data_IF_408220416701
#
_entry.id   IF_408220416701
#
_cell.length_a   1.000
_cell.length_b   1.000
_cell.length_c   1.000
_cell.angle_alpha   90.00
_cell.angle_beta   90.00
_cell.angle_gamma   90.00
#
_symmetry.space_group_name_H-M   'P 1'
#
loop_
_entity.id
_entity.type
_entity.pdbx_description
1 polymer ?
#
# COMPACT_ATOMS: atom_id res chain seq x y z
N UNK A 1 3.33 7.44 11.88
CA UNK A 1 3.89 7.22 10.59
C UNK A 1 5.43 6.80 11.28
N UNK A 2 6.10 5.58 10.57
CA UNK A 2 6.87 4.81 10.62
C UNK A 2 8.35 5.81 10.37
N UNK A 3 8.77 6.88 11.80
CA UNK A 3 9.71 8.15 11.59
C UNK A 3 10.59 7.09 12.40
N UNK A 4 11.80 8.09 12.46
CA UNK A 4 13.00 7.36 13.44
C UNK A 4 12.77 8.58 14.92
N UNK A 5 11.59 8.98 14.70
CA UNK A 5 10.94 10.12 15.91
C UNK A 5 10.41 9.79 16.96
N UNK A 6 9.11 8.70 15.94
CA UNK A 6 8.37 8.22 16.62
C UNK A 6 8.49 6.95 17.31
N UNK A 7 7.49 5.96 17.63
CA UNK A 7 8.21 4.83 18.43
C UNK A 7 8.18 3.94 17.53
N UNK A 8 9.26 3.29 18.33
CA UNK A 8 9.94 2.07 17.89
C UNK A 8 8.84 1.03 17.26
N UNK A 9 9.43 0.78 15.71
CA UNK A 9 8.26 -0.31 15.04
C UNK A 9 8.16 -1.37 15.75
N UNK A 10 8.60 -2.09 16.12
CA UNK A 10 8.90 -3.57 16.87
C UNK A 10 7.92 -3.59 17.85
N UNK A 11 8.13 -2.18 19.02
CA UNK A 11 6.93 -2.82 19.97
C UNK A 11 5.49 -2.02 19.29
N UNK A 12 5.96 -0.78 18.33
CA UNK A 12 4.41 -0.48 17.55
C UNK A 12 3.61 -1.82 17.12
N UNK A 13 4.09 -2.66 16.57
CA UNK A 13 3.49 -3.67 15.87
C UNK A 13 2.85 -4.76 16.79
N UNK A 14 3.97 -4.99 18.32
CA UNK A 14 3.29 -5.98 19.02
C UNK A 14 1.87 -5.01 19.98
N UNK A 15 2.06 -3.78 20.32
CA UNK A 15 0.94 -3.15 20.76
C UNK A 15 -0.01 -3.22 19.52
N UNK A 16 -0.01 -3.34 18.17
CA UNK A 16 -1.36 -3.36 17.27
C UNK A 16 -1.55 -4.80 17.47
N UNK A 17 -0.86 -5.80 17.29
CA UNK A 17 -1.36 -7.11 17.44
C UNK A 17 -1.64 -7.36 19.18
N UNK A 18 -1.68 -6.89 19.75
CA UNK A 18 -2.17 -7.15 20.84
C UNK A 18 -3.44 -6.60 21.67
N UNK A 19 -3.49 -4.98 20.44
CA UNK A 19 -5.35 -4.99 20.66
C UNK A 19 -5.80 -5.31 19.86
N UNK A 20 -6.08 -6.20 19.12
CA UNK A 20 -6.47 -7.13 18.07
C UNK A 20 -6.98 -6.15 16.72
N UNK A 21 -6.18 -5.72 16.11
CA UNK A 21 -5.99 -4.43 15.06
C UNK A 21 -5.38 -5.67 13.84
N UNK A 22 -6.09 -5.29 13.13
CA UNK A 22 -5.87 -6.84 12.03
C UNK A 22 -4.64 -6.61 11.14
N UNK A 23 -4.53 -5.30 10.40
CA UNK A 23 -3.36 -4.88 9.88
C UNK A 23 -2.35 -3.35 9.93
N UNK A 24 -1.22 -3.64 9.95
CA UNK A 24 -0.77 -2.32 9.65
C UNK A 24 0.15 -1.64 8.30
N UNK A 25 -0.33 -0.64 8.14
CA UNK A 25 0.55 -0.55 6.65
C UNK A 25 1.65 0.79 6.61
N UNK A 26 2.50 0.37 5.96
CA UNK A 26 3.62 1.38 5.87
C UNK A 26 3.89 2.37 4.69
N UNK A 27 3.84 3.68 4.66
CA UNK A 27 4.44 4.46 2.95
C UNK A 27 5.83 4.06 2.43
N UNK A 28 6.04 4.36 1.18
CA UNK A 28 7.09 3.74 0.54
C UNK A 28 7.79 5.31 0.19
N UNK A 29 9.09 5.97 1.30
CA UNK A 29 9.82 7.01 0.29
C UNK A 29 11.07 6.64 0.53
N UNK A 30 11.67 6.71 -0.48
CA UNK A 30 13.21 6.50 -0.29
C UNK A 30 13.84 7.45 -0.13
N UNK A 31 13.74 8.66 -0.33
CA UNK A 31 14.17 10.23 -0.28
C UNK A 31 12.82 11.22 -0.71
N UNK A 32 13.24 12.31 -0.02
CA UNK A 32 11.91 13.16 -0.19
C UNK A 32 13.04 14.36 -0.99
N UNK A 33 13.03 14.74 -2.23
CA UNK A 33 13.71 16.06 -2.47
C UNK A 33 13.09 17.00 -2.37
N UNK A 34 14.70 18.09 -2.33
CA UNK A 34 14.06 19.22 -1.72
C UNK A 34 13.85 20.32 -2.51
N UNK A 35 13.88 19.90 -3.82
CA UNK A 35 13.22 21.07 -4.76
C UNK A 35 12.21 20.23 -5.42
N UNK A 36 11.06 20.21 -5.80
CA UNK A 36 9.48 19.65 -6.33
C UNK A 36 8.92 20.55 -6.89
N UNK A 37 8.48 20.26 -8.51
CA UNK A 37 7.57 20.89 -8.93
C UNK A 37 6.40 21.05 -8.74
N UNK A 38 5.70 20.11 -7.87
CA UNK A 38 4.52 19.80 -7.61
C UNK A 38 4.29 19.95 -5.80
N UNK A 39 2.70 20.36 -5.58
CA UNK A 39 2.57 20.52 -4.02
C UNK A 39 2.16 19.50 -3.38
N UNK A 40 2.27 18.96 -2.68
CA UNK A 40 2.18 17.68 -1.63
C UNK A 40 0.89 17.59 -1.76
N UNK A 41 0.17 16.39 -2.15
CA UNK A 41 -1.56 16.53 -1.70
C UNK A 41 -2.10 17.02 -3.21
N UNK A 42 -1.46 17.86 -3.51
CA UNK A 42 -2.35 18.62 -5.17
C UNK A 42 -2.31 19.59 -4.38
N UNK A 43 -3.46 20.90 -4.92
CA UNK A 43 -3.84 21.71 -4.83
C UNK A 43 -4.24 22.05 -3.17
N UNK A 44 -5.45 21.08 -3.12
CA UNK A 44 -5.70 20.85 -1.39
C UNK A 44 -4.97 20.42 0.08
N UNK A 45 -3.89 19.84 -0.33
CA UNK A 45 -2.88 19.13 0.69
C UNK A 45 -3.79 17.88 0.70
N UNK A 46 -2.46 16.93 1.38
CA UNK A 46 -3.02 16.14 2.11
C UNK A 46 -3.70 15.96 3.66
N UNK A 47 -2.92 16.99 4.13
CA UNK A 47 -3.10 17.57 5.97
C UNK A 47 -3.48 18.95 5.62
N UNK A 48 -4.88 19.18 6.47
CA UNK A 48 -5.38 20.45 6.38
C UNK A 48 -4.54 21.73 7.11
N UNK A 49 -3.32 21.26 8.03
CA UNK A 49 -2.50 21.70 8.52
C UNK A 49 -0.93 22.94 8.25
N UNK A 50 -0.64 21.32 7.12
CA UNK A 50 0.01 21.96 5.93
C UNK A 50 0.25 22.04 4.87
N UNK A 51 -0.61 22.99 4.53
CA UNK A 51 -0.98 23.22 2.65
C UNK A 51 0.37 23.53 2.09
N UNK A 52 1.22 22.61 1.22
CA UNK A 52 1.55 23.12 0.25
C UNK A 52 3.31 22.43 1.07
N UNK A 53 3.67 22.58 2.13
CA UNK A 53 4.67 22.03 2.73
C UNK A 53 4.59 20.15 3.18
N UNK A 54 5.51 19.47 2.51
CA UNK A 54 5.94 18.04 2.67
C UNK A 54 5.77 18.14 4.15
N UNK A 55 5.30 17.28 5.27
CA UNK A 55 5.21 16.93 6.57
C UNK A 55 6.48 16.96 6.65
N UNK A 56 7.40 16.56 7.69
CA UNK A 56 8.66 16.88 8.04
C UNK A 56 8.82 14.58 8.30
N UNK A 57 7.54 14.03 8.51
CA UNK A 57 7.59 12.63 9.05
C UNK A 57 8.17 12.14 7.23
N UNK A 58 7.82 12.96 6.85
CA UNK A 58 8.08 11.69 5.20
C UNK A 58 9.28 11.30 4.90
N UNK A 59 10.32 12.90 5.25
CA UNK A 59 11.44 12.21 4.76
C UNK A 59 12.23 11.72 5.64
N UNK A 60 11.27 11.01 6.94
CA UNK A 60 11.93 10.76 8.14
C UNK A 60 11.71 9.18 7.96
N UNK A 61 11.02 9.00 7.02
CA UNK A 61 10.36 7.63 7.44
C UNK A 61 11.65 6.46 7.41
N UNK A 62 11.33 4.86 8.10
CA UNK A 62 12.26 4.32 7.54
C UNK A 62 11.85 3.26 6.43
N UNK A 63 13.07 2.58 5.80
CA UNK A 63 12.39 1.84 4.49
C UNK A 63 11.21 1.08 5.11
N UNK A 64 10.31 0.95 4.11
CA UNK A 64 9.27 0.47 4.04
C UNK A 64 9.24 -1.55 4.22
N UNK A 65 9.76 -2.13 3.78
CA UNK A 65 9.95 -3.47 3.24
C UNK A 65 11.03 -3.78 4.60
N UNK A 66 12.19 -3.49 5.07
CA UNK A 66 13.22 -3.71 6.07
C UNK A 66 12.34 -3.50 7.56
N UNK A 67 11.50 -2.37 7.16
CA UNK A 67 10.45 -2.22 8.57
C UNK A 67 9.77 -3.43 8.84
N UNK A 68 9.02 -3.60 7.74
CA UNK A 68 7.76 -4.75 7.52
C UNK A 68 8.75 -6.27 7.86
N UNK A 69 9.60 -6.35 7.44
CA UNK A 69 10.33 -7.77 7.93
C UNK A 69 10.72 -7.79 9.19
N UNK A 70 10.82 -6.98 9.80
CA UNK A 70 11.36 -6.59 11.79
C UNK A 70 9.72 -6.68 12.52
N UNK A 71 8.62 -6.36 11.85
CA UNK A 71 7.50 -6.03 12.41
C UNK A 71 6.81 -7.64 12.47
N UNK A 72 6.92 -8.25 11.67
CA UNK A 72 6.97 -9.81 11.27
C UNK A 72 7.75 -10.75 11.73
N UNK A 73 8.83 -10.37 12.07
CA UNK A 73 9.59 -10.87 13.04
C UNK A 73 9.16 -10.83 14.36
N UNK A 74 8.54 -10.42 15.13
CA UNK A 74 7.65 -10.09 16.81
C UNK A 74 6.49 -10.21 16.67
N UNK A 75 5.78 -10.44 15.24
CA UNK A 75 4.37 -10.59 15.53
C UNK A 75 3.87 -12.39 14.81
N UNK A 76 2.65 -12.50 15.11
CA UNK A 76 2.30 -13.69 14.63
C UNK A 76 0.93 -14.02 13.82
N UNK A 77 0.16 -13.05 13.74
CA UNK A 77 -0.82 -12.93 13.36
C UNK A 77 -1.22 -10.92 12.47
N UNK A 78 -0.43 -10.33 13.27
CA UNK A 78 -0.89 -8.65 11.90
C UNK A 78 -0.29 -9.01 10.59
N UNK A 79 -1.16 -8.69 9.71
CA UNK A 79 -0.95 -8.51 8.71
C UNK A 79 0.17 -7.32 8.27
N UNK A 80 0.53 -7.30 7.39
CA UNK A 80 2.05 -6.48 6.99
C UNK A 80 1.81 -5.71 5.42
N UNK A 81 1.40 -4.28 5.46
CA UNK A 81 1.11 -4.04 4.49
C UNK A 81 1.71 -2.97 3.86
N UNK A 82 1.66 -2.92 2.39
CA UNK A 82 2.73 -1.60 1.97
C UNK A 82 1.41 -1.15 1.41
N UNK A 83 1.41 0.60 2.17
CA UNK A 83 1.01 2.13 2.07
C UNK A 83 1.18 3.02 1.25
N UNK A 84 1.12 3.06 0.11
CA UNK A 84 2.20 1.77 -0.88
C UNK A 84 3.23 1.79 -1.42
N UNK A 85 3.71 0.61 -1.63
CA UNK A 85 4.82 0.65 -2.41
C UNK A 85 4.68 0.95 -3.73
N UNK A 86 5.86 2.22 -3.99
CA UNK A 86 5.95 2.62 -4.99
C UNK A 86 6.88 2.08 -6.31
N UNK A 87 6.20 1.01 -6.94
CA UNK A 87 7.08 -0.01 -7.53
C UNK A 87 7.98 0.56 -8.40
N UNK A 88 7.21 1.56 -9.08
CA UNK A 88 8.07 2.05 -10.65
C UNK A 88 9.66 2.36 -10.11
N UNK A 89 10.01 2.58 -8.59
CA UNK A 89 10.95 3.14 -8.16
C UNK A 89 12.46 2.08 -8.17
N UNK A 90 11.92 0.80 -8.07
CA UNK A 90 12.55 -0.90 -7.39
C UNK A 90 12.56 -1.99 -8.48
N UNK A 91 14.27 -1.97 -8.54
CA UNK A 91 14.44 -3.25 -9.92
C UNK A 91 13.02 -4.41 -9.48
N UNK A 92 12.41 -4.96 -10.27
CA UNK A 92 11.12 -5.96 -10.16
C UNK A 92 11.87 -7.17 -10.08
N UNK A 93 13.14 -7.60 -9.51
CA UNK A 93 13.71 -8.87 -9.48
C UNK A 93 13.80 -8.79 -8.09
N UNK A 94 14.57 -7.76 -7.72
CA UNK A 94 15.11 -7.85 -6.12
C UNK A 94 13.87 -7.12 -5.55
N UNK A 95 12.85 -7.22 -5.72
CA UNK A 95 11.32 -6.51 -4.94
C UNK A 95 10.43 -7.79 -4.72
N UNK A 96 10.50 -8.40 -5.94
CA UNK A 96 9.78 -9.69 -6.03
C UNK A 96 10.59 -10.73 -4.79
N UNK A 97 12.14 -10.83 -4.66
CA UNK A 97 12.66 -11.53 -3.64
C UNK A 97 12.44 -11.11 -2.19
N UNK A 98 12.46 -9.79 -2.36
CA UNK A 98 12.15 -9.11 -0.91
C UNK A 98 10.44 -9.19 -0.32
N UNK A 99 9.88 -9.26 -1.21
CA UNK A 99 8.35 -9.45 -1.01
C UNK A 99 8.31 -10.98 -0.46
N UNK A 100 8.69 -11.67 -1.18
CA UNK A 100 8.39 -13.20 -1.01
C UNK A 100 9.12 -13.45 0.20
N UNK A 101 10.31 -12.90 0.76
CA UNK A 101 11.20 -12.94 1.92
C UNK A 101 10.14 -12.97 2.96
N UNK A 102 9.77 -11.81 2.86
CA UNK A 102 8.55 -11.22 3.91
C UNK A 102 7.45 -12.00 4.23
N UNK A 103 6.51 -12.37 2.90
CA UNK A 103 5.47 -13.55 3.38
C UNK A 103 5.50 -14.51 3.64
N UNK A 104 7.03 -15.25 3.39
CA UNK A 104 7.77 -16.43 3.58
C UNK A 104 7.65 -16.63 4.91
N UNK A 105 8.66 -15.55 5.72
CA UNK A 105 9.10 -15.80 7.18
C UNK A 105 7.67 -15.00 8.18
N UNK A 106 6.80 -14.22 7.66
CA UNK A 106 6.14 -13.92 8.22
C UNK A 106 5.03 -14.84 7.92
N UNK A 107 4.38 -16.27 7.47
CA UNK A 107 3.75 -17.15 7.02
C UNK A 107 2.37 -16.53 6.91
N UNK A 108 2.67 -15.74 5.07
CA UNK A 108 1.70 -15.41 4.42
C UNK A 108 0.93 -13.89 4.88
N UNK A 109 1.37 -13.14 5.84
CA UNK A 109 0.89 -12.03 6.24
C UNK A 109 1.02 -11.03 5.53
N UNK A 110 1.83 -11.09 4.36
CA UNK A 110 1.69 -9.70 3.34
C UNK A 110 0.88 -9.20 2.65
N UNK A 111 0.17 -8.31 2.73
CA UNK A 111 -0.50 -7.14 2.21
C UNK A 111 0.48 -5.97 1.23
N UNK A 112 0.22 -6.83 -0.39
CA UNK A 112 1.18 -5.85 -1.51
C UNK A 112 0.37 -4.61 -2.02
N UNK A 113 0.13 -3.36 -1.26
CA UNK A 113 -0.15 -2.32 -1.48
C UNK A 113 0.57 -1.65 -2.97
N UNK A 114 0.15 -1.60 -4.19
CA UNK A 114 1.01 -1.08 -4.87
C UNK A 114 0.26 0.33 -5.37
N UNK A 115 1.56 0.97 -5.86
CA UNK A 115 1.53 2.51 -7.01
C UNK A 115 2.13 2.89 -7.91
N UNK A 116 2.02 3.38 -8.85
CA UNK A 116 2.65 3.83 -10.02
C UNK A 116 3.41 5.31 -9.46
N UNK A 117 3.57 5.85 -7.68
CA UNK A 117 3.76 7.21 -7.62
C UNK A 117 2.38 8.38 -7.73
N UNK A 118 2.67 9.32 -6.94
CA UNK A 118 1.72 10.40 -7.11
C UNK A 118 2.51 11.46 -7.92
N UNK A 119 2.16 12.76 -7.93
CA UNK A 119 2.48 14.13 -9.04
C UNK A 119 3.79 14.67 -8.38
N UNK A 120 3.23 14.47 -6.69
CA UNK A 120 4.78 14.87 -5.90
C UNK A 120 5.79 13.69 -5.33
N UNK A 121 5.76 12.57 -6.19
CA UNK A 121 6.84 12.09 -6.01
C UNK A 121 7.87 11.89 -7.38
N UNK A 122 7.35 13.03 -8.45
CA UNK A 122 7.79 13.43 -10.00
C UNK A 122 9.13 13.13 -9.68
N UNK A 123 9.98 14.02 -9.06
CA UNK A 123 11.24 14.02 -8.83
C UNK A 123 11.84 13.12 -8.06
N UNK A 124 11.49 12.41 -7.31
CA UNK A 124 11.39 10.97 -6.66
C UNK A 124 11.89 9.81 -7.14
N UNK A 125 11.16 9.76 -7.85
CA UNK A 125 10.70 8.56 -9.18
C UNK A 125 12.01 9.08 -9.92
N UNK A 126 12.16 10.15 -10.40
CA UNK A 126 13.31 10.91 -11.65
C UNK A 126 14.78 10.12 -11.44
N UNK A 127 14.60 10.95 -10.05
CA UNK A 127 16.14 10.15 -9.32
C UNK A 127 16.44 8.70 -9.24
N UNK A 128 15.68 7.56 -9.44
CA UNK A 128 15.49 6.53 -9.53
C UNK A 128 15.86 5.81 -11.08
N UNK A 129 15.68 6.70 -12.09
CA UNK A 129 15.83 6.71 -12.95
C UNK A 129 13.86 6.49 -14.01
N UNK A 130 13.40 7.04 -13.28
CA UNK A 130 11.96 6.60 -13.91
C UNK A 130 11.64 7.56 -14.71
N UNK A 131 11.30 7.07 -16.30
CA UNK A 131 10.27 8.04 -16.70
C UNK A 131 8.64 8.06 -16.07
N UNK A 132 8.51 9.31 -15.95
CA UNK A 132 7.39 9.57 -15.53
C UNK A 132 6.26 9.73 -16.40
N UNK A 133 6.31 10.00 -17.69
CA UNK A 133 5.53 9.52 -18.37
C UNK A 133 4.65 7.85 -18.75
N UNK A 134 6.08 7.30 -18.98
CA UNK A 134 5.69 5.47 -18.52
C UNK A 134 5.66 5.43 -17.59
N UNK A 135 5.16 5.67 -16.15
CA UNK A 135 5.10 4.92 -14.93
C UNK A 135 3.76 4.18 -14.93
N UNK A 136 2.59 4.57 -15.83
CA UNK A 136 2.04 3.39 -15.41
C UNK A 136 2.03 2.04 -16.36
N UNK A 137 2.76 2.23 -17.16
CA UNK A 137 2.83 1.18 -18.24
C UNK A 137 4.32 0.10 -17.65
N UNK A 138 4.96 0.85 -17.17
CA UNK A 138 6.44 0.36 -16.13
C UNK A 138 5.58 -0.18 -15.08
N UNK A 139 4.75 0.19 -14.32
CA UNK A 139 4.02 -0.37 -13.41
C UNK A 139 3.65 -1.88 -12.90
N UNK A 140 3.09 -1.66 -14.64
CA UNK A 140 1.95 -2.98 -14.73
C UNK A 140 2.85 -4.01 -15.22
N UNK A 141 3.94 -3.54 -16.13
CA UNK A 141 5.02 -4.42 -16.30
C UNK A 141 5.30 -5.27 -15.43
N UNK A 142 5.84 -4.65 -13.64
CA UNK A 142 6.80 -4.87 -13.08
C UNK A 142 6.09 -5.48 -12.20
N UNK A 143 4.45 -5.51 -11.89
CA UNK A 143 3.67 -6.46 -11.07
C UNK A 143 3.46 -7.72 -12.04
N UNK A 144 3.05 -7.89 -13.58
CA UNK A 144 3.23 -8.76 -14.11
C UNK A 144 4.63 -9.86 -13.83
N UNK A 145 5.73 -9.55 -14.25
CA UNK A 145 7.21 -9.87 -13.77
C UNK A 145 7.52 -10.13 -12.17
N UNK A 146 7.20 -9.57 -11.34
CA UNK A 146 6.88 -10.00 -9.98
C UNK A 146 5.81 -10.98 -9.58
N UNK A 147 4.83 -11.59 -10.11
CA UNK A 147 3.56 -12.24 -10.13
C UNK A 147 4.18 -13.80 -11.15
N UNK A 148 5.09 -13.39 -12.11
CA UNK A 148 5.51 -14.36 -12.88
C UNK A 148 6.79 -15.06 -11.93
N UNK A 149 7.55 -14.24 -11.60
CA UNK A 149 8.90 -14.55 -10.67
C UNK A 149 8.16 -15.28 -9.37
N UNK A 150 7.34 -15.05 -8.65
CA UNK A 150 6.34 -16.06 -7.32
C UNK A 150 5.58 -17.08 -7.64
N UNK A 151 5.33 -17.24 -9.10
CA UNK A 151 4.52 -18.15 -9.18
C UNK A 151 5.27 -19.59 -10.17
N UNK A 152 6.28 -19.21 -10.84
CA UNK A 152 6.86 -19.98 -11.61
C UNK A 152 8.44 -20.43 -11.30
N UNK A 153 8.42 -21.64 -11.48
CA UNK A 153 9.71 -22.16 -11.56
C UNK A 153 10.81 -22.22 -11.97
N UNK A 154 10.66 -21.78 -13.17
CA UNK A 154 12.13 -20.59 -13.56
C UNK A 154 11.33 -19.74 -14.52
N UNK A 155 11.48 -18.49 -13.72
CA UNK A 155 11.00 -17.38 -14.49
C UNK A 155 11.23 -16.49 -15.80
N UNK A 156 10.71 -15.81 -16.72
CA UNK A 156 11.40 -14.96 -17.59
C UNK A 156 10.16 -13.92 -18.28
N UNK A 157 10.69 -12.71 -18.46
CA UNK A 157 9.41 -11.42 -18.15
C UNK A 157 10.30 -10.98 -19.73
N UNK A 158 9.18 -10.60 -20.82
CA UNK A 158 10.03 -10.09 -22.39
C UNK A 158 8.79 -8.70 -22.87
N UNK A 159 8.77 -7.69 -22.13
CA UNK A 159 8.02 -6.45 -22.15
C UNK A 159 8.46 -5.27 -22.56
N UNK A 160 7.97 -4.21 -22.71
CA UNK A 160 8.69 -3.11 -23.48
C UNK A 160 10.06 -2.30 -22.37
N UNK A 161 9.09 -2.18 -21.26
CA UNK A 161 9.94 -1.76 -19.85
C UNK A 161 10.90 -2.45 -19.05
N UNK A 162 10.26 -3.99 -18.81
CA UNK A 162 10.93 -4.81 -17.95
C UNK A 162 11.61 -6.07 -18.70
N UNK A 163 12.38 -6.86 -18.93
CA UNK A 163 13.52 -7.50 -19.79
C UNK A 163 14.17 -8.50 -19.25
N UNK A 164 14.09 -9.59 -18.98
CA UNK A 164 14.57 -10.70 -17.94
C UNK A 164 14.51 -11.89 -18.94
N UNK A 165 15.79 -13.13 -18.99
CA UNK A 165 15.98 -14.32 -19.53
C UNK A 165 15.43 -15.21 -18.28
N UNK A 166 15.42 -16.48 -18.36
CA UNK A 166 14.76 -17.42 -17.80
C UNK A 166 15.91 -17.19 -16.15
N UNK A 167 15.21 -16.95 -15.28
CA UNK A 167 15.92 -17.15 -13.81
C UNK A 167 15.39 -17.72 -12.74
N UNK A 168 15.85 -18.41 -11.09
CA UNK A 168 15.78 -19.17 -10.79
C UNK A 168 15.23 -17.70 -9.22
N UNK A 169 14.16 -17.86 -8.79
CA UNK A 169 14.13 -17.15 -7.47
C UNK A 169 13.40 -17.58 -6.54
N UNK A 170 13.89 -17.88 -5.92
CA UNK A 170 13.81 -18.60 -4.23
C UNK A 170 14.15 -17.42 -2.84
N UNK A 171 13.24 -17.83 -2.10
CA UNK A 171 11.83 -18.31 -1.38
C UNK A 171 10.94 -17.83 -2.50
N UNK A 172 9.64 -18.73 -2.75
CA UNK A 172 8.52 -18.13 -3.13
C UNK A 172 7.60 -18.23 -1.73
N UNK A 173 6.79 -16.92 -2.13
CA UNK A 173 5.97 -16.56 -1.21
C UNK A 173 4.95 -18.02 -0.50
N UNK A 174 4.67 -17.94 0.82
CA UNK A 174 3.91 -18.80 1.35
C UNK A 174 2.40 -18.87 1.20
N UNK A 175 1.64 -17.52 0.69
CA UNK A 175 0.86 -17.34 0.10
C UNK A 175 0.51 -18.12 -1.21
N UNK A 176 -0.44 -18.60 -1.41
CA UNK A 176 -0.68 -19.33 -2.75
C UNK A 176 -1.96 -18.29 -3.40
N UNK A 177 -2.03 -18.14 -5.03
CA UNK A 177 -0.93 -18.29 -5.68
C UNK A 177 0.25 -17.04 -5.33
N UNK A 178 -0.24 -15.99 -4.54
CA UNK A 178 0.84 -15.17 -4.42
C UNK A 178 0.57 -14.21 -3.37
N UNK A 179 0.79 -13.35 -2.75
CA UNK A 179 0.26 -12.64 -1.36
C UNK A 179 -0.54 -11.36 -2.31
N UNK A 180 -1.92 -10.49 -1.93
CA UNK A 180 -2.56 -9.66 -2.07
C UNK A 180 -1.94 -8.77 -2.75
N UNK A 181 -2.43 -8.74 -3.99
CA UNK A 181 -1.87 -7.40 -4.89
C UNK A 181 -2.96 -6.33 -4.66
N UNK A 182 -2.80 -4.97 -3.67
CA UNK A 182 -3.75 -3.97 -3.83
C UNK A 182 -3.55 -2.71 -4.39
N UNK A 183 -4.18 -2.53 -5.43
CA UNK A 183 -3.80 -1.66 -6.53
C UNK A 183 -4.69 -0.47 -5.79
N UNK A 184 -3.26 0.61 -5.79
CA UNK A 184 -3.92 2.50 -4.90
C UNK A 184 -4.27 3.15 -6.48
N UNK A 185 -4.53 4.39 -5.86
CA UNK A 185 -5.44 5.47 -6.85
C UNK A 185 -6.82 5.41 -6.54
N UNK A 186 -7.02 6.57 -7.26
CA UNK A 186 -8.61 6.75 -7.89
C UNK A 186 -8.67 7.70 -9.34
N UNK A 187 -7.64 7.54 -10.13
CA UNK A 187 -7.79 8.02 -11.10
C UNK A 187 -8.82 7.01 -12.54
N UNK A 188 -9.60 7.72 -13.38
CA UNK A 188 -11.03 7.30 -14.11
C UNK A 188 -10.32 5.45 -14.89
N UNK A 189 -9.23 5.32 -14.92
CA UNK A 189 -8.93 4.01 -15.24
C UNK A 189 -8.89 3.22 -14.44
N UNK A 190 -8.59 3.36 -12.72
CA UNK A 190 -7.87 2.26 -12.13
C UNK A 190 -9.19 1.33 -11.82
N UNK A 191 -10.44 1.44 -12.17
CA UNK A 191 -10.87 0.05 -12.04
C UNK A 191 -10.60 -0.90 -13.53
N UNK A 192 -10.28 -0.55 -14.41
CA UNK A 192 -9.79 -1.54 -15.58
C UNK A 192 -8.04 -2.04 -15.13
N UNK A 193 -7.94 -1.24 -14.17
CA UNK A 193 -6.49 -1.69 -13.85
C UNK A 193 -6.16 -2.69 -13.05
N UNK A 194 -7.39 -2.45 -11.38
CA UNK A 194 -7.71 -3.56 -10.46
C UNK A 194 -7.98 -4.49 -11.11
N UNK A 195 -9.02 -4.67 -12.05
CA UNK A 195 -9.56 -5.71 -12.84
C UNK A 195 -8.37 -6.90 -13.62
N UNK A 196 -7.66 -6.04 -14.00
CA UNK A 196 -6.49 -6.94 -14.80
C UNK A 196 -5.27 -7.04 -14.37
N UNK A 197 -4.98 -6.84 -12.87
CA UNK A 197 -3.80 -6.93 -12.70
C UNK A 197 -3.47 -6.89 -11.01
N UNK A 198 -4.92 -6.84 -10.19
CA UNK A 198 -5.04 -7.02 -8.62
C UNK A 198 -5.88 -7.47 -8.32
N UNK A 199 -5.60 -7.93 -6.87
CA UNK A 199 -6.79 -8.86 -6.33
C UNK A 199 -7.97 -8.07 -5.32
N UNK A 200 -6.76 -6.50 -5.46
CA UNK A 200 -7.89 -5.77 -4.78
C UNK A 200 -7.57 -4.47 -5.14
N UNK A 201 -8.78 -3.29 -4.49
CA UNK A 201 -9.00 -1.92 -4.29
C UNK A 201 -8.56 -1.01 -3.48
N UNK A 202 -7.25 -0.36 -3.31
CA UNK A 202 -6.93 0.72 -1.98
C UNK A 202 -7.16 2.44 -2.31
N UNK A 203 -8.40 2.95 -2.80
CA UNK A 203 -8.71 4.41 -2.79
C UNK A 203 -8.31 4.46 -1.82
N UNK A 204 -7.42 6.24 -1.86
CA UNK A 204 -7.64 6.55 -1.05
C UNK A 204 -8.47 7.74 -0.49
N UNK A 205 -8.46 8.26 0.31
CA UNK A 205 -10.26 9.20 1.04
C UNK A 205 -9.52 9.88 1.39
N UNK A 206 -9.28 11.41 0.54
CA UNK A 206 -8.50 12.64 1.42
C UNK A 206 -9.84 13.45 0.83
N UNK A 207 -10.75 13.29 0.65
CA UNK A 207 -11.82 14.45 0.16
C UNK A 207 -13.20 13.88 1.92
N UNK A 208 -13.74 15.28 2.10
CA UNK A 208 -14.53 15.26 3.08
C UNK A 208 -16.25 14.13 2.40
N UNK A 209 -15.65 14.06 1.27
CA UNK A 209 -16.91 14.33 0.45
C UNK A 209 -16.94 12.71 -0.15
N UNK A 210 -17.76 11.64 -0.52
CA UNK A 210 -17.91 10.43 -0.59
C UNK A 210 -17.78 10.48 -2.61
N UNK A 211 -18.22 11.11 -2.89
CA UNK A 211 -18.54 11.71 -4.43
C UNK A 211 -17.78 10.75 -5.34
N UNK A 212 -18.77 9.85 -5.19
CA UNK A 212 -18.74 8.59 -6.58
C UNK A 212 -18.00 7.56 -6.09
N UNK A 213 -17.30 7.31 -4.77
CA UNK A 213 -16.75 6.57 -4.27
C UNK A 213 -17.45 4.80 -3.87
N UNK A 214 -19.00 4.93 -3.53
CA UNK A 214 -19.72 4.06 -3.90
C UNK A 214 -20.30 3.27 -4.88
N UNK A 215 -20.13 4.28 -6.11
CA UNK A 215 -20.75 3.74 -7.36
C UNK A 215 -19.89 3.08 -8.09
N UNK A 216 -18.36 3.59 -7.20
CA UNK A 216 -17.00 3.18 -8.28
C UNK A 216 -17.06 1.32 -7.41
N UNK A 217 -17.37 1.67 -6.24
CA UNK A 217 -17.01 -0.01 -5.34
C UNK A 217 -18.26 -0.79 -5.42
N UNK A 218 -19.50 -0.69 -6.23
CA UNK A 218 -20.75 -1.39 -6.89
C UNK A 218 -20.14 -1.79 -8.45
N UNK A 219 -19.62 -1.11 -8.99
CA UNK A 219 -19.41 -0.59 -10.74
C UNK A 219 -18.21 -1.74 -10.31
N UNK A 220 -17.02 -1.86 -9.41
CA UNK A 220 -15.91 -3.06 -9.49
C UNK A 220 -16.70 -4.40 -9.63
N UNK A 221 -17.03 -4.30 -8.55
CA UNK A 221 -17.64 -5.82 -8.09
C UNK A 221 -18.82 -6.34 -8.91
N UNK A 222 -19.36 -5.10 -9.63
CA UNK A 222 -20.72 -5.96 -10.69
C UNK A 222 -19.48 -6.37 -12.13
N UNK A 223 -18.92 -5.39 -12.30
CA UNK A 223 -17.54 -5.81 -13.07
C UNK A 223 -16.83 -7.16 -13.10
N UNK A 224 -16.25 -7.10 -11.77
CA UNK A 224 -15.69 -8.31 -11.09
C UNK A 224 -16.58 -9.56 -11.54
N UNK A 225 -17.73 -9.57 -11.26
CA UNK A 225 -18.77 -10.99 -11.19
C UNK A 225 -18.94 -11.18 -12.79
N UNK A 226 -19.08 -9.98 -13.94
CA UNK A 226 -19.46 -10.23 -15.02
C UNK A 226 -17.85 -10.85 -15.68
N UNK A 227 -16.91 -10.96 -15.29
CA UNK A 227 -15.81 -11.09 -15.64
C UNK A 227 -15.58 -12.76 -15.35
N UNK A 228 -16.17 -13.41 -14.12
CA UNK A 228 -16.34 -14.49 -13.42
C UNK A 228 -15.14 -14.67 -12.26
N UNK A 229 -14.89 -13.32 -11.79
CA UNK A 229 -13.78 -13.17 -10.83
C UNK A 229 -14.63 -13.12 -9.53
N UNK A 230 -13.50 -13.77 -8.39
CA UNK A 230 -14.47 -13.48 -6.92
C UNK A 230 -14.64 -12.41 -6.53
N UNK A 231 -15.22 -11.91 -5.58
CA UNK A 231 -15.61 -10.02 -5.05
C UNK A 231 -14.02 -9.78 -4.88
N UNK A 232 -13.94 -8.21 -5.47
CA UNK A 232 -12.92 -7.54 -5.41
C UNK A 232 -12.61 -6.58 -3.68
N UNK A 233 -11.70 -7.24 -3.31
CA UNK A 233 -11.39 -6.58 -1.92
C UNK A 233 -11.35 -4.83 -1.85
N UNK A 234 -12.09 -4.09 -1.09
CA UNK A 234 -12.00 -2.89 -1.07
C UNK A 234 -11.22 -2.68 0.18
N UNK A 235 -10.10 -1.66 0.19
CA UNK A 235 -8.89 -1.14 1.59
C UNK A 235 -8.96 0.40 1.58
N UNK A 236 -10.16 0.91 2.14
CA UNK A 236 -9.98 2.07 2.42
C UNK A 236 -8.87 3.16 2.70
N UNK A 237 -8.24 3.55 2.46
CA UNK A 237 -6.88 4.41 2.00
C UNK A 237 -6.77 5.92 3.26
N UNK A 238 -5.88 5.97 4.09
CA UNK A 238 -5.97 7.26 4.39
C UNK A 238 -7.90 7.64 5.19
N UNK A 239 -8.53 6.68 5.57
CA UNK A 239 -9.59 6.68 5.79
C UNK A 239 -9.81 7.49 7.54
N UNK A 240 -10.46 8.22 7.56
CA UNK A 240 -11.44 8.66 8.60
C UNK A 240 -12.06 8.29 9.91
N UNK A 241 -11.70 8.60 11.46
CA UNK A 241 -12.35 7.40 11.99
C UNK A 241 -14.27 8.45 11.90
N UNK A 242 -13.99 9.32 12.06
CA UNK A 242 -15.37 9.82 11.99
C UNK A 242 -16.41 9.36 10.38
N UNK A 243 -16.05 8.96 9.54
CA UNK A 243 -16.50 8.34 8.48
C UNK A 243 -16.99 6.28 8.31
N UNK A 244 -16.45 6.32 9.67
CA UNK A 244 -16.79 4.57 9.98
C UNK A 244 -17.89 4.02 9.18
N UNK A 245 -19.05 4.23 9.69
CA UNK A 245 -20.32 4.37 9.75
C UNK A 245 -20.69 3.99 7.72
N UNK A 246 -19.81 5.16 6.84
CA UNK A 246 -20.36 4.94 6.18
C UNK A 246 -19.48 4.62 5.25
N UNK A 247 -18.16 3.79 5.42
CA UNK A 247 -17.69 3.09 4.79
C UNK A 247 -18.00 1.24 4.60
N UNK A 248 -18.64 1.36 6.12
CA UNK A 248 -19.32 -0.02 6.41
C UNK A 248 -20.31 -0.06 5.31
N UNK A 249 -21.17 1.41 5.30
CA UNK A 249 -22.28 1.04 4.39
C UNK A 249 -21.86 0.75 3.03
N UNK A 250 -21.05 1.38 2.63
CA UNK A 250 -20.32 1.37 0.86
C UNK A 250 -19.89 -0.30 0.86
N UNK A 251 -19.53 -1.05 1.90
CA UNK A 251 -18.96 -2.44 1.85
C UNK A 251 -17.41 -2.26 1.86
N UNK A 252 -17.03 -1.25 2.55
CA UNK A 252 -15.22 -1.63 2.65
C UNK A 252 -14.96 -2.67 3.25
N UNK A 253 -14.40 -3.58 3.26
CA UNK A 253 -13.25 -4.53 3.49
C UNK A 253 -12.40 -4.69 4.80
N UNK A 254 -11.82 -3.29 4.55
CA UNK A 254 -11.07 -2.32 5.47
C UNK A 254 -10.69 -1.51 5.60
N UNK A 255 -10.36 -0.18 6.79
CA UNK A 255 -9.48 0.92 6.53
C UNK A 255 -9.03 0.87 7.13
N UNK A 256 -7.52 1.75 6.62
CA UNK A 256 -6.24 2.34 7.04
C UNK A 256 -6.65 3.51 7.53
N UNK A 257 -6.21 3.76 8.70
CA UNK A 257 -6.08 5.02 9.18
C UNK A 257 -4.69 5.77 9.31
N UNK A 258 -4.11 7.22 8.84
CA UNK A 258 -3.10 7.53 9.84
C UNK A 258 -2.87 7.34 11.09
N UNK A 259 -1.90 6.56 11.56
CA UNK A 259 -1.41 7.46 12.85
C UNK A 259 -1.22 8.60 13.13
N UNK A 260 -1.22 9.46 14.19
CA UNK A 260 -0.57 10.41 15.03
C UNK A 260 0.78 10.82 14.53
N UNK A 261 1.13 11.63 14.83
CA UNK A 261 2.68 11.77 14.48
C UNK A 261 3.42 12.34 15.96
N UNK A 262 2.25 12.73 16.75
CA UNK A 262 2.41 13.79 17.93
C UNK A 262 3.54 12.41 18.84
N UNK A 263 3.25 13.14 20.00
CA UNK A 263 3.87 12.01 21.62
C UNK A 263 3.54 10.68 21.26
N UNK A 264 3.95 9.83 21.94
CA UNK A 264 3.91 8.22 21.80
C UNK A 264 2.09 7.85 22.35
N UNK A 265 2.55 8.70 23.45
CA UNK A 265 0.82 8.66 23.94
C UNK A 265 -0.71 8.69 23.30
N UNK A 266 -0.36 9.59 22.53
CA UNK A 266 -1.18 10.29 21.76
C UNK A 266 -1.37 8.67 20.37
N UNK A 267 -0.37 8.47 19.65
CA UNK A 267 -0.48 7.34 19.10
C UNK A 267 -0.84 6.25 20.01
N UNK A 268 -0.81 5.70 21.45
CA UNK A 268 -1.51 4.88 21.83
C UNK A 268 -3.31 5.29 21.88
N UNK A 269 -3.32 6.44 22.78
CA UNK A 269 -4.76 6.90 22.30
C UNK A 269 -5.63 6.32 21.12
N UNK A 270 -5.03 6.91 20.06
CA UNK A 270 -5.86 6.40 18.92
C UNK A 270 -5.87 4.91 18.57
N UNK A 271 -5.08 4.27 18.77
CA UNK A 271 -4.75 2.56 18.44
C UNK A 271 -5.92 2.32 19.41
N UNK A 272 -6.19 2.95 20.52
CA UNK A 272 -7.14 2.44 21.73
C UNK A 272 -8.43 2.35 20.97
N UNK A 273 -8.76 3.92 20.80
CA UNK A 273 -10.14 4.02 19.94
C UNK A 273 -10.14 3.23 18.49
N UNK A 274 -9.39 2.98 17.84
CA UNK A 274 -9.63 1.94 16.49
C UNK A 274 -9.88 0.76 16.97
N UNK A 275 -9.43 0.35 17.87
CA UNK A 275 -9.43 -1.15 18.51
C UNK A 275 -10.69 -0.83 18.87
N UNK A 276 -11.13 -0.20 19.72
CA UNK A 276 -13.02 0.05 20.07
C UNK A 276 -13.47 0.11 18.98
N UNK A 277 -13.68 0.99 18.01
CA UNK A 277 -14.03 0.58 16.57
C UNK A 277 -13.98 -0.63 16.34
N UNK A 278 -13.32 -1.02 16.20
CA UNK A 278 -13.22 -2.27 15.16
C UNK A 278 -14.17 -3.49 16.19
N UNK A 279 -13.79 -3.69 17.06
CA UNK A 279 -14.59 -4.98 18.36
C UNK A 279 -16.29 -4.48 18.31
N UNK A 280 -16.96 -3.17 17.92
CA UNK A 280 -18.23 -2.82 17.56
C UNK A 280 -18.51 -3.11 16.00
N UNK A 281 -17.61 -3.31 15.31
CA UNK A 281 -18.26 -3.53 13.66
C UNK A 281 -17.83 -5.02 13.42
N UNK A 282 -17.33 -5.58 14.15
CA UNK A 282 -17.52 -7.58 14.07
C UNK A 282 -18.98 -7.72 14.73
#
# INVERSE_FOLDING_TARGET
>A
MNTDEGINPLDLAREVEDLGIESIFLPDHSHVPVRRSAVYGGPRGIFPDSPGDMPREYYRNRDQLVTLAAMGAVTSTLKLGTGVCVVVQRDPIQLAKELASIDEMSSGRLLFGVGAGAPWNIEEMSNHGTDVRTRTALMRERIEAIRTIWTAEQAEFHGTHVDFDPIFSWPKPSRTPHPPILMGGDGPTVLDRVLAHADGWMPGHLDETFDGLEDRIVELRERATACGRDPIEVTIYLGRITHIEEYIRMGADRVVFTLPTGPVEETRMFLATVADLARQTV
#
